data_IF_814745245242
#
_entry.id   IF_814745245242
#
_cell.length_a   1.000
_cell.length_b   1.000
_cell.length_c   1.000
_cell.angle_alpha   90.00
_cell.angle_beta   90.00
_cell.angle_gamma   90.00
#
_symmetry.space_group_name_H-M   'P 1'
#
loop_
_entity.id
_entity.type
_entity.pdbx_description
1 polymer ?
#
# COMPACT_ATOMS: atom_id res chain seq x y z
N UNK A 1 -8.79 -13.06 -24.96
CA UNK A 1 -7.39 -13.43 -23.84
C UNK A 1 -7.05 -14.78 -23.20
N UNK A 2 -8.53 -14.97 -22.80
CA UNK A 2 -8.23 -16.30 -21.83
C UNK A 2 -7.84 -18.04 -22.72
N UNK A 3 -8.23 -17.68 -24.30
CA UNK A 3 -7.58 -18.60 -24.95
C UNK A 3 -6.03 -18.83 -25.35
N UNK A 4 -5.82 -17.47 -25.76
CA UNK A 4 -4.68 -17.42 -25.81
C UNK A 4 -3.72 -17.55 -24.69
N UNK A 5 -3.80 -17.08 -23.06
CA UNK A 5 -3.03 -18.05 -22.31
C UNK A 5 -3.01 -19.35 -21.88
N UNK A 6 -4.19 -19.75 -22.57
CA UNK A 6 -4.62 -21.42 -22.55
C UNK A 6 -4.11 -22.05 -23.21
N UNK A 7 -3.56 -21.07 -24.40
CA UNK A 7 -2.25 -21.97 -25.30
C UNK A 7 -0.61 -21.32 -25.23
N UNK A 8 -0.42 -20.84 -23.83
CA UNK A 8 1.04 -20.38 -23.90
C UNK A 8 1.59 -19.06 -23.84
N UNK A 9 0.53 -18.20 -24.31
CA UNK A 9 0.86 -16.61 -24.65
C UNK A 9 1.29 -16.57 -23.24
N UNK A 10 2.51 -15.64 -23.37
CA UNK A 10 2.90 -14.67 -22.01
C UNK A 10 1.97 -13.60 -22.04
N UNK A 11 1.57 -13.33 -20.81
CA UNK A 11 0.49 -12.37 -20.10
C UNK A 11 1.35 -11.34 -20.18
N UNK A 12 2.60 -11.22 -19.75
CA UNK A 12 3.76 -10.52 -20.01
C UNK A 12 4.39 -9.70 -21.31
N UNK A 13 4.36 -10.39 -22.51
CA UNK A 13 4.62 -10.13 -23.22
C UNK A 13 4.62 -8.59 -23.97
N UNK A 14 5.57 -8.30 -24.81
CA UNK A 14 6.46 -7.00 -24.87
C UNK A 14 5.68 -6.35 -26.66
N UNK A 15 5.16 -5.40 -26.87
CA UNK A 15 5.22 -5.40 -27.95
C UNK A 15 6.24 -4.24 -28.36
N UNK A 16 7.37 -4.87 -29.08
CA UNK A 16 8.86 -3.48 -29.78
C UNK A 16 8.26 -3.02 -30.40
N UNK A 17 7.39 -3.40 -31.03
CA UNK A 17 6.73 -2.66 -32.01
C UNK A 17 6.02 -1.67 -31.86
N UNK A 18 5.65 -1.48 -31.03
CA UNK A 18 4.37 -0.03 -29.92
C UNK A 18 4.80 0.33 -28.70
N UNK A 19 5.95 0.68 -29.08
CA UNK A 19 6.41 1.29 -27.27
C UNK A 19 6.71 0.36 -25.97
N UNK A 20 6.98 -0.82 -26.83
CA UNK A 20 7.27 -1.74 -25.28
C UNK A 20 5.74 -2.25 -24.76
N UNK A 21 4.43 -1.91 -24.89
CA UNK A 21 3.54 -1.81 -24.79
C UNK A 21 3.27 -3.31 -24.45
N UNK A 22 2.51 -3.55 -22.77
CA UNK A 22 2.04 -4.98 -22.57
C UNK A 22 0.60 -5.05 -22.96
N UNK A 23 0.34 -6.36 -22.62
CA UNK A 23 -1.10 -6.59 -22.75
C UNK A 23 -2.10 -5.77 -21.40
N UNK A 24 -1.59 -5.63 -20.96
CA UNK A 24 -2.12 -4.94 -19.07
C UNK A 24 -1.84 -3.32 -19.66
N UNK A 25 -1.21 -2.32 -20.17
CA UNK A 25 -0.89 -1.33 -20.95
C UNK A 25 -2.36 -1.02 -21.89
N UNK A 26 -2.21 -2.11 -22.69
CA UNK A 26 -2.82 -2.07 -23.90
C UNK A 26 -4.80 -2.33 -23.26
N UNK A 27 -4.64 -3.28 -22.54
CA UNK A 27 -6.56 -2.71 -21.68
C UNK A 27 -6.43 -2.00 -21.16
N UNK A 28 -5.56 -0.88 -20.51
CA UNK A 28 -5.97 0.17 -19.77
C UNK A 28 -6.15 1.47 -20.74
N UNK A 29 -5.50 1.55 -22.27
CA UNK A 29 -5.76 1.97 -22.95
C UNK A 29 -7.21 2.34 -23.82
N UNK A 30 -7.73 1.08 -24.05
CA UNK A 30 -9.32 0.86 -23.81
C UNK A 30 -10.28 0.72 -22.89
N UNK A 31 -9.31 1.60 -21.51
CA UNK A 31 -10.33 1.20 -19.98
C UNK A 31 -11.38 0.11 -19.59
N UNK A 32 -10.56 -0.92 -19.70
CA UNK A 32 -11.08 -2.03 -19.64
C UNK A 32 -10.99 -2.97 -18.20
N UNK A 33 -11.84 -2.55 -17.54
CA UNK A 33 -11.29 -3.25 -16.28
C UNK A 33 -11.55 -4.57 -16.08
N UNK A 34 -12.62 -5.32 -16.45
CA UNK A 34 -12.71 -6.54 -16.29
C UNK A 34 -11.22 -7.14 -17.12
N UNK A 35 -10.54 -6.51 -18.08
CA UNK A 35 -9.81 -7.45 -19.12
C UNK A 35 -8.58 -7.14 -18.00
N UNK A 36 -8.31 -5.61 -17.50
CA UNK A 36 -7.19 -5.57 -16.65
C UNK A 36 -7.09 -6.61 -15.32
N UNK A 37 -8.40 -6.73 -14.38
CA UNK A 37 -8.39 -7.90 -13.83
C UNK A 37 -8.26 -9.21 -13.74
N UNK A 38 -8.20 -9.65 -15.06
CA UNK A 38 -8.39 -10.70 -15.41
C UNK A 38 -6.39 -11.40 -15.88
N UNK A 39 -6.16 -9.89 -16.44
CA UNK A 39 -4.82 -10.09 -16.58
C UNK A 39 -4.09 -10.44 -15.49
N UNK A 40 -4.45 -9.46 -14.54
CA UNK A 40 -3.51 -9.26 -13.01
C UNK A 40 -3.53 -10.77 -12.49
N UNK A 41 -4.95 -11.53 -12.32
CA UNK A 41 -5.03 -12.55 -11.68
C UNK A 41 -4.61 -14.10 -12.73
N UNK A 42 -3.95 -13.47 -13.88
CA UNK A 42 -3.28 -14.25 -14.27
C UNK A 42 -1.76 -14.23 -14.55
N UNK A 43 -1.30 -13.20 -13.59
CA UNK A 43 0.02 -13.26 -13.48
C UNK A 43 0.41 -12.19 -14.44
N UNK A 44 -0.24 -10.80 -14.86
CA UNK A 44 0.34 -9.71 -14.87
C UNK A 44 1.01 -9.09 -14.11
N UNK A 45 2.45 -8.50 -14.47
CA UNK A 45 3.20 -7.64 -13.74
C UNK A 45 2.59 -6.32 -13.68
N UNK A 46 2.10 -5.94 -12.95
CA UNK A 46 1.08 -4.61 -12.40
C UNK A 46 2.37 -3.42 -12.37
N UNK A 47 3.60 -3.63 -12.91
CA UNK A 47 4.26 -2.27 -12.75
C UNK A 47 5.57 -2.93 -14.00
N UNK A 48 5.07 -3.44 -14.61
CA UNK A 48 6.08 -3.78 -15.73
C UNK A 48 5.69 -2.29 -16.76
N UNK A 49 6.65 -1.63 -17.12
CA UNK A 49 6.78 -0.64 -17.40
C UNK A 49 6.72 -0.43 -19.18
N UNK A 50 6.39 0.59 -20.15
CA UNK A 50 6.67 0.73 -21.36
C UNK A 50 8.08 1.62 -21.64
N UNK A 51 8.30 1.45 -23.11
CA UNK A 51 9.74 1.96 -23.80
C UNK A 51 9.60 3.31 -22.94
N UNK A 52 8.68 4.44 -22.39
CA UNK A 52 8.94 5.58 -21.80
C UNK A 52 8.90 5.85 -20.79
N UNK A 53 8.93 4.23 -19.43
CA UNK A 53 9.18 4.10 -17.88
C UNK A 53 8.05 4.12 -17.50
N UNK A 54 6.90 4.31 -18.45
CA UNK A 54 5.37 4.68 -17.82
C UNK A 54 4.48 2.93 -17.52
N UNK A 55 4.18 2.60 -16.24
CA UNK A 55 3.61 1.34 -16.16
C UNK A 55 2.50 1.62 -16.01
N UNK A 56 1.21 0.50 -16.24
CA UNK A 56 -0.20 0.59 -15.47
C UNK A 56 -0.60 1.87 -15.52
N UNK A 57 -0.19 2.29 -14.27
CA UNK A 57 -0.80 2.97 -12.90
C UNK A 57 -0.39 4.62 -13.75
N UNK A 58 1.05 4.37 -14.27
CA UNK A 58 1.12 6.27 -15.24
C UNK A 58 0.12 6.13 -16.20
N UNK A 59 -0.32 5.15 -17.07
CA UNK A 59 -1.20 5.57 -18.10
C UNK A 59 -2.80 5.62 -17.70
N UNK A 60 -3.59 4.49 -16.19
CA UNK A 60 -4.42 4.78 -15.77
C UNK A 60 -4.47 6.16 -15.55
N UNK A 61 -3.44 6.88 -14.99
CA UNK A 61 -3.74 8.40 -14.52
C UNK A 61 -3.62 9.68 -15.48
N UNK A 62 -2.80 9.04 -16.71
CA UNK A 62 -3.04 10.41 -17.66
C UNK A 62 -4.45 10.06 -18.31
N UNK A 63 -4.88 9.19 -18.54
CA UNK A 63 -5.96 9.16 -19.14
C UNK A 63 -7.42 9.05 -18.42
N UNK A 64 -7.09 9.39 -16.82
CA UNK A 64 -7.59 9.92 -16.13
C UNK A 64 -8.71 8.41 -15.88
N UNK A 65 -8.59 7.71 -15.72
CA UNK A 65 -9.53 6.25 -15.12
C UNK A 65 -8.94 5.79 -13.81
N UNK A 66 -9.66 6.21 -12.82
CA UNK A 66 -9.90 6.58 -11.49
C UNK A 66 -10.42 5.06 -11.27
N UNK A 67 -10.84 4.47 -12.10
CA UNK A 67 -11.25 2.88 -11.56
C UNK A 67 -10.35 1.96 -11.37
N UNK A 68 -8.84 2.18 -12.62
CA UNK A 68 -8.38 1.31 -13.26
C UNK A 68 -7.24 2.02 -12.19
N UNK A 69 -6.74 2.84 -11.56
CA UNK A 69 -5.74 3.72 -10.46
C UNK A 69 -6.31 2.52 -9.19
N UNK A 70 -7.65 2.66 -8.92
CA UNK A 70 -7.94 2.35 -7.75
C UNK A 70 -7.55 0.96 -7.56
N UNK A 71 -8.08 -0.26 -8.71
CA UNK A 71 -7.31 -1.51 -9.10
C UNK A 71 -5.93 -1.89 -9.18
N UNK A 72 -5.22 -0.81 -9.79
CA UNK A 72 -3.67 -1.34 -9.55
C UNK A 72 -2.75 -0.98 -8.21
N UNK A 73 -3.52 0.56 -7.28
CA UNK A 73 -3.14 0.56 -5.79
C UNK A 73 -3.63 -0.50 -4.95
N UNK A 74 -4.78 -1.08 -5.06
CA UNK A 74 -5.18 -2.27 -5.00
C UNK A 74 -4.20 -3.68 -4.85
N UNK A 75 -3.76 -3.92 -6.47
CA UNK A 75 -2.46 -5.06 -6.64
C UNK A 75 -1.76 -4.45 -6.41
N UNK A 76 -1.05 -3.46 -5.63
CA UNK A 76 0.31 -3.19 -5.57
C UNK A 76 1.81 -2.46 -6.14
N UNK A 77 0.61 -1.81 -7.05
CA UNK A 77 1.36 -0.62 -7.77
C UNK A 77 2.27 0.01 -7.26
N UNK A 78 3.26 0.15 -7.40
CA UNK A 78 4.70 1.27 -7.29
C UNK A 78 3.69 3.00 -7.44
N UNK A 79 3.18 3.45 -6.44
CA UNK A 79 2.94 4.65 -6.64
C UNK A 79 3.89 5.74 -6.89
N UNK A 80 5.20 5.23 -6.37
CA UNK A 80 6.54 6.21 -6.28
C UNK A 80 7.21 6.12 -7.59
N UNK A 81 7.00 5.09 -8.43
CA UNK A 81 7.36 4.82 -9.43
C UNK A 81 7.49 6.04 -10.46
N UNK A 82 8.44 5.87 -11.45
CA UNK A 82 8.84 7.45 -12.31
C UNK A 82 8.95 7.53 -13.41
N UNK A 83 8.39 7.87 -14.10
CA UNK A 83 8.41 7.81 -15.72
C UNK A 83 9.90 8.66 -16.29
N UNK A 84 10.48 8.31 -17.98
CA UNK A 84 11.74 9.33 -18.16
C UNK A 84 11.79 10.46 -18.16
N UNK A 85 10.99 11.14 -17.70
CA UNK A 85 10.01 12.56 -17.50
C UNK A 85 10.38 12.82 -16.38
N UNK A 86 10.25 11.94 -14.92
CA UNK A 86 10.78 12.05 -13.78
C UNK A 86 9.23 12.30 -13.43
N UNK A 87 8.30 11.78 -13.77
CA UNK A 87 6.95 12.21 -13.27
C UNK A 87 6.49 11.05 -12.73
N UNK A 88 6.25 11.39 -11.79
CA UNK A 88 5.55 10.00 -11.05
C UNK A 88 3.83 10.12 -11.02
N UNK A 89 3.07 8.91 -10.98
CA UNK A 89 1.93 9.07 -10.84
C UNK A 89 0.85 10.42 -10.48
N UNK A 90 1.88 11.00 -8.93
CA UNK A 90 1.00 12.42 -8.30
C UNK A 90 0.96 13.32 -8.95
N UNK A 91 2.23 13.63 -9.48
CA UNK A 91 2.76 14.47 -10.19
C UNK A 91 1.74 14.49 -11.58
N UNK A 92 1.72 13.18 -12.54
CA UNK A 92 0.91 13.57 -13.61
C UNK A 92 -1.09 13.87 -13.25
N UNK A 93 -1.18 12.84 -11.65
CA UNK A 93 -2.65 14.21 -11.61
C UNK A 93 -2.66 14.87 -11.42
N UNK A 94 -1.79 15.53 -10.56
CA UNK A 94 -1.86 17.21 -10.46
C UNK A 94 -1.51 17.58 -11.48
N UNK A 95 -0.68 17.99 -12.50
CA UNK A 95 -0.42 18.16 -13.59
C UNK A 95 -1.74 17.96 -14.59
N UNK A 96 -2.62 17.23 -14.49
CA UNK A 96 -3.87 17.07 -15.26
C UNK A 96 -5.24 17.45 -14.19
N UNK A 97 -5.22 18.13 -13.37
CA UNK A 97 -5.83 18.49 -12.42
C UNK A 97 -7.05 17.35 -12.39
N UNK A 98 -6.93 16.11 -11.59
CA UNK A 98 -7.88 15.11 -11.34
C UNK A 98 -7.44 15.02 -9.70
N UNK A 99 -8.25 15.74 -9.39
CA UNK A 99 -8.72 15.78 -7.78
C UNK A 99 -9.17 14.20 -7.16
N UNK A 100 -10.06 13.97 -7.75
CA UNK A 100 -9.74 12.26 -7.43
C UNK A 100 -8.81 11.36 -7.14
N UNK A 101 -8.49 11.29 -8.22
CA UNK A 101 -6.52 10.43 -8.55
C UNK A 101 -5.44 11.02 -7.84
N UNK A 102 -5.38 12.33 -7.09
CA UNK A 102 -4.65 12.92 -6.50
C UNK A 102 -5.19 12.46 -5.00
N UNK A 103 -6.26 12.31 -4.57
CA UNK A 103 -6.64 11.71 -3.54
C UNK A 103 -6.57 10.44 -3.50
N UNK A 104 -7.22 9.59 -3.87
CA UNK A 104 -6.36 8.02 -3.98
C UNK A 104 -5.47 7.75 -4.05
N UNK A 105 -3.84 8.02 -4.71
CA UNK A 105 -2.65 8.27 -4.53
C UNK A 105 -2.34 8.59 -3.10
N UNK A 106 -2.65 10.03 -2.31
CA UNK A 106 -2.39 9.78 -1.21
C UNK A 106 -2.51 9.01 0.00
N UNK A 107 -4.52 8.80 -0.10
CA UNK A 107 -4.33 7.91 0.62
C UNK A 107 -3.71 6.24 0.72
N UNK A 108 -3.14 5.97 -0.66
CA UNK A 108 -2.07 4.69 -0.62
C UNK A 108 -1.26 4.74 0.15
N UNK A 109 -0.33 6.04 -0.44
CA UNK A 109 0.78 6.68 0.49
C UNK A 109 0.84 6.26 1.95
N UNK A 110 -0.67 7.18 2.56
CA UNK A 110 -0.70 7.24 4.06
C UNK A 110 -0.61 5.27 4.35
N UNK A 111 -1.74 5.04 4.12
CA UNK A 111 -1.93 3.69 4.16
C UNK A 111 -1.02 2.35 3.80
N UNK A 112 0.21 2.86 3.37
CA UNK A 112 1.76 2.33 3.29
C UNK A 112 2.60 2.70 4.29
N UNK A 113 2.69 3.69 4.11
CA UNK A 113 3.45 4.60 5.69
C UNK A 113 2.91 4.03 7.14
N UNK A 114 1.52 4.17 7.44
CA UNK A 114 1.15 3.27 8.44
C UNK A 114 1.27 1.93 8.67
N UNK A 115 1.21 1.36 7.97
CA UNK A 115 1.60 -0.23 7.90
C UNK A 115 3.25 -0.68 7.68
N UNK A 116 4.00 0.46 7.41
CA UNK A 116 5.25 0.28 7.44
C UNK A 116 5.93 0.36 9.52
N UNK A 117 5.13 2.01 10.06
CA UNK A 117 4.99 1.85 11.00
C UNK A 117 4.67 0.92 12.16
N UNK A 118 3.78 0.31 11.62
CA UNK A 118 2.99 -0.76 12.57
C UNK A 118 4.04 -2.01 12.55
N UNK A 119 4.65 -2.15 11.71
CA UNK A 119 5.71 -3.37 11.14
C UNK A 119 6.90 -3.37 12.17
N UNK A 120 7.38 -1.66 12.35
CA UNK A 120 8.80 -1.47 13.03
C UNK A 120 8.25 -1.69 14.61
N UNK A 121 7.36 -1.53 14.81
CA UNK A 121 6.97 -1.63 16.21
C UNK A 121 6.38 -3.40 16.87
N UNK A 122 6.32 -4.15 15.90
CA UNK A 122 6.07 -5.40 15.86
C UNK A 122 6.66 -5.91 16.89
N UNK A 123 7.90 -5.63 18.16
CA UNK A 123 8.15 -6.75 19.04
C UNK A 123 8.40 -5.29 20.40
N UNK A 124 6.81 -4.51 20.85
CA UNK A 124 6.60 -3.84 22.25
C UNK A 124 5.97 -3.94 22.65
N UNK A 125 5.22 -5.48 22.07
CA UNK A 125 3.87 -5.86 22.78
C UNK A 125 3.95 -6.98 24.10
N UNK A 126 5.46 -7.71 23.92
CA UNK A 126 5.58 -8.89 24.52
C UNK A 126 6.70 -9.53 25.29
N UNK A 127 7.45 -8.19 25.51
CA UNK A 127 8.49 -8.84 26.92
C UNK A 127 8.09 -7.90 28.47
N UNK A 128 7.83 -6.68 27.65
CA UNK A 128 7.44 -5.76 29.24
C UNK A 128 5.69 -6.50 29.65
N UNK A 129 4.60 -6.19 28.56
CA UNK A 129 3.42 -6.69 29.36
C UNK A 129 3.36 -7.57 29.74
N UNK A 130 4.40 -9.01 29.38
CA UNK A 130 4.04 -10.41 29.68
C UNK A 130 5.03 -10.15 31.20
N UNK A 131 6.22 -9.42 31.43
CA UNK A 131 6.64 -9.19 32.97
C UNK A 131 6.03 -8.47 33.74
N UNK A 132 5.21 -7.28 33.35
CA UNK A 132 3.90 -7.09 34.25
C UNK A 132 3.03 -7.79 34.69
N UNK A 133 2.13 -8.63 34.21
CA UNK A 133 1.17 -9.58 34.39
C UNK A 133 2.04 -10.82 35.21
N UNK A 134 3.21 -11.96 34.88
CA UNK A 134 4.07 -12.15 35.41
C UNK A 134 4.45 -11.80 36.97
N UNK A 135 4.96 -10.44 37.05
CA UNK A 135 5.12 -9.53 38.51
C UNK A 135 3.90 -9.50 39.31
N UNK A 136 2.72 -9.37 38.49
CA UNK A 136 1.76 -9.80 39.51
C UNK A 136 1.04 -10.87 40.38
N UNK A 137 1.13 -11.66 39.20
CA UNK A 137 0.97 -12.93 40.27
C UNK A 137 1.62 -13.82 40.77
N UNK A 138 3.10 -13.42 40.59
CA UNK A 138 4.16 -13.46 41.70
C UNK A 138 3.43 -12.38 42.60
N UNK A 139 3.41 -11.40 42.66
CA UNK A 139 3.17 -10.72 43.99
C UNK A 139 1.81 -10.86 44.43
N UNK A 140 0.71 -11.51 43.81
CA UNK A 140 -0.24 -11.73 44.31
C UNK A 140 -0.71 -12.96 45.24
N UNK A 141 0.64 -13.77 45.04
CA UNK A 141 0.69 -15.60 45.94
C UNK A 141 1.56 -15.15 47.00
N UNK A 142 2.14 -14.42 47.45
CA UNK A 142 3.11 -14.42 48.73
C UNK A 142 2.62 -13.11 49.58
N UNK A 143 1.15 -12.71 50.23
CA UNK A 143 1.02 -12.22 51.31
C UNK A 143 -0.08 -11.14 50.99
N UNK A 144 -1.38 -10.96 50.87
CA UNK A 144 -2.19 -9.98 50.80
C UNK A 144 -1.80 -8.55 51.36
N UNK A 145 -1.31 -8.63 52.53
CA UNK A 145 -1.07 -6.77 53.41
C UNK A 145 -0.51 -5.89 53.01
N UNK A 146 0.33 -6.70 51.94
CA UNK A 146 0.81 -5.32 50.93
C UNK A 146 0.39 -4.31 50.14
N UNK A 147 -0.98 -4.93 49.84
CA UNK A 147 -1.89 -3.99 48.42
C UNK A 147 -2.70 -2.89 49.55
N UNK A 148 -2.33 -2.16 50.74
CA UNK A 148 -2.65 -1.36 51.26
C UNK A 148 -2.21 0.14 50.44
N UNK A 149 -3.32 0.81 49.79
CA UNK A 149 -2.99 2.11 49.38
C UNK A 149 -2.42 3.24 50.61
N UNK A 150 -1.04 3.91 49.87
CA UNK A 150 -0.52 4.74 50.87
C UNK A 150 -2.07 5.95 50.70
N UNK A 151 -2.44 5.97 51.58
CA UNK A 151 -2.96 7.50 52.30
C UNK A 151 -2.18 8.70 51.98
N UNK A 152 -2.91 9.65 50.85
CA UNK A 152 -1.88 10.77 50.48
C UNK A 152 -2.56 11.39 51.59
N UNK A 153 -1.72 11.80 52.29
CA UNK A 153 -2.28 13.06 53.29
C UNK A 153 -1.66 14.39 52.82
N UNK A 154 -3.08 15.30 52.66
CA UNK A 154 -2.82 16.70 52.18
C UNK A 154 -2.40 17.71 53.42
N UNK A 155 -1.52 18.16 53.14
CA UNK A 155 -0.71 19.42 54.13
C UNK A 155 0.36 19.42 54.92
N UNK A 156 1.37 19.33 54.29
CA UNK A 156 2.68 20.60 55.09
C UNK A 156 3.42 21.13 54.12
N UNK A 157 3.13 22.64 53.25
CA UNK A 157 4.49 23.27 52.96
C UNK A 157 4.55 24.67 54.31
N UNK A 158 5.83 24.63 55.09
CA UNK A 158 6.58 25.61 55.51
C UNK A 158 7.10 26.81 54.56
N UNK A 159 6.89 28.00 54.95
CA UNK A 159 7.25 29.36 53.95
C UNK A 159 8.40 29.46 53.98
#
# INVERSE_FOLDING_TARGET
MADALAHGANVNWVNVTEESSTPLIQAVSANALAACEFLLQNGANVNQADSNGRGPLHHATILGHTGLVCLFLKRGADYNARDKTQKDPISIAVDTANADIVTLLRIAKMNKEMREMDGAFGQSGDETYQDIFRDFSHMASNNPEKLKRRSADPKSYPA
#
